data_IF_972075580325
#
_entry.id   IF_972075580325
#
_cell.length_a   1.000
_cell.length_b   1.000
_cell.length_c   1.000
_cell.angle_alpha   90.00
_cell.angle_beta   90.00
_cell.angle_gamma   90.00
#
_symmetry.space_group_name_H-M   'P 1'
#
loop_
_entity.id
_entity.type
_entity.pdbx_description
1 polymer ?
#
# COMPACT_ATOMS: atom_id res chain seq x y z
N UNK A 1 18.72 34.34 -29.04
CA UNK A 1 19.84 35.12 -29.64
C UNK A 1 20.28 36.34 -28.49
N UNK A 2 21.32 35.77 -27.84
CA UNK A 2 21.90 36.66 -26.63
C UNK A 2 23.28 37.28 -27.86
N UNK A 3 23.22 39.00 -28.00
CA UNK A 3 23.58 39.62 -28.45
C UNK A 3 23.39 40.55 -29.63
N UNK A 4 21.94 41.31 -29.04
CA UNK A 4 21.33 42.42 -30.07
C UNK A 4 22.43 43.98 -29.19
N UNK A 5 23.49 44.32 -30.50
CA UNK A 5 23.89 45.57 -29.77
C UNK A 5 23.06 46.54 -29.50
N UNK A 6 21.32 46.57 -30.25
CA UNK A 6 20.70 47.60 -29.90
C UNK A 6 19.78 47.62 -28.08
N UNK A 7 19.94 46.44 -27.80
CA UNK A 7 19.47 46.43 -26.34
C UNK A 7 20.30 46.88 -25.25
N UNK A 8 19.89 48.31 -23.85
CA UNK A 8 20.88 48.60 -23.56
C UNK A 8 20.97 47.16 -22.21
N UNK A 9 22.79 47.20 -22.32
CA UNK A 9 22.99 46.03 -21.07
C UNK A 9 22.37 46.08 -19.99
N UNK A 10 21.62 46.96 -19.15
CA UNK A 10 20.79 46.83 -18.62
C UNK A 10 19.78 45.85 -18.41
N UNK A 11 19.16 46.04 -19.19
CA UNK A 11 17.50 45.14 -20.23
C UNK A 11 18.31 44.40 -20.18
N UNK A 12 19.46 44.20 -20.82
CA UNK A 12 19.57 42.63 -20.92
C UNK A 12 19.62 41.99 -19.95
N UNK A 13 20.68 42.57 -18.83
CA UNK A 13 20.50 42.10 -17.22
C UNK A 13 19.36 41.77 -16.89
N UNK A 14 18.49 42.64 -16.45
CA UNK A 14 17.42 42.83 -15.98
C UNK A 14 16.29 40.92 -16.79
N UNK A 15 16.48 41.28 -18.03
CA UNK A 15 15.85 40.19 -18.40
C UNK A 15 16.49 38.37 -18.16
N UNK A 16 17.41 38.66 -18.16
CA UNK A 16 18.29 37.64 -17.79
C UNK A 16 17.91 36.90 -16.55
N UNK A 17 17.70 38.23 -15.67
CA UNK A 17 17.62 37.53 -14.00
C UNK A 17 16.28 37.61 -13.80
N UNK A 18 15.38 37.77 -14.77
CA UNK A 18 13.88 37.71 -14.44
C UNK A 18 13.45 35.87 -14.93
N UNK A 19 13.85 36.04 -15.89
CA UNK A 19 13.93 33.99 -16.91
C UNK A 19 14.56 33.34 -15.54
N UNK A 20 15.51 34.18 -14.95
CA UNK A 20 16.52 32.88 -13.71
C UNK A 20 15.47 32.50 -12.51
N UNK A 21 14.89 33.78 -12.08
CA UNK A 21 13.74 33.69 -11.51
C UNK A 21 12.33 32.66 -11.65
N UNK A 22 12.19 32.93 -13.17
CA UNK A 22 10.80 32.17 -13.39
C UNK A 22 11.30 30.20 -13.62
N UNK A 23 12.75 30.10 -14.28
CA UNK A 23 13.31 28.70 -14.11
C UNK A 23 13.47 28.53 -12.41
N UNK A 24 14.06 29.03 -11.81
CA UNK A 24 14.15 28.51 -10.23
C UNK A 24 12.36 28.59 -9.48
N UNK A 25 11.46 29.49 -10.05
CA UNK A 25 10.23 28.82 -10.06
C UNK A 25 9.72 27.76 -10.01
N UNK A 26 9.74 27.77 -11.67
CA UNK A 26 9.36 26.22 -12.08
C UNK A 26 9.56 25.17 -11.57
N UNK A 27 11.11 25.44 -11.37
CA UNK A 27 11.95 23.90 -10.72
C UNK A 27 11.31 23.75 -9.07
N UNK A 28 11.33 24.74 -8.38
CA UNK A 28 10.89 24.74 -7.02
C UNK A 28 9.17 24.24 -7.28
N UNK A 29 7.79 24.82 -8.15
CA UNK A 29 7.18 24.22 -8.05
C UNK A 29 6.35 22.72 -8.84
N UNK A 30 8.06 22.04 -9.64
CA UNK A 30 8.22 20.92 -10.08
C UNK A 30 8.48 19.77 -8.68
N UNK A 31 9.62 20.42 -8.15
CA UNK A 31 10.44 19.30 -7.13
C UNK A 31 9.61 19.55 -5.95
N UNK A 32 9.54 20.58 -5.31
CA UNK A 32 9.24 20.72 -4.01
C UNK A 32 8.21 21.22 -3.51
N UNK A 33 7.00 21.58 -4.51
CA UNK A 33 5.31 21.85 -4.44
C UNK A 33 4.81 20.49 -5.21
N UNK A 34 5.10 19.47 -5.90
CA UNK A 34 4.84 18.35 -6.30
C UNK A 34 3.94 18.61 -7.60
N UNK A 35 4.13 19.83 -7.85
CA UNK A 35 2.82 20.57 -8.81
C UNK A 35 2.74 19.71 -10.15
N UNK A 36 3.69 18.61 -10.69
CA UNK A 36 3.07 18.03 -11.84
C UNK A 36 3.37 16.50 -11.14
N UNK A 37 2.98 16.19 -9.90
CA UNK A 37 2.44 14.78 -9.40
C UNK A 37 1.17 14.63 -9.04
N UNK A 38 0.50 15.36 -9.76
CA UNK A 38 -1.07 14.96 -10.29
C UNK A 38 -0.50 13.80 -11.07
N UNK A 39 -1.03 12.51 -10.10
CA UNK A 39 -1.49 11.30 -10.90
C UNK A 39 -2.12 11.12 -12.41
N UNK A 40 -1.55 10.85 -12.94
CA UNK A 40 -1.15 10.23 -14.48
C UNK A 40 -2.84 10.10 -14.96
N UNK A 41 -3.67 9.89 -14.32
CA UNK A 41 -5.44 10.12 -14.75
C UNK A 41 -5.80 11.66 -14.07
N UNK A 42 -5.31 12.18 -14.04
CA UNK A 42 -6.01 13.55 -13.16
C UNK A 42 -6.23 14.31 -15.07
N UNK A 43 -7.16 15.05 -15.20
CA UNK A 43 -7.49 15.75 -16.46
C UNK A 43 -6.63 17.22 -16.05
N UNK A 44 -5.05 17.03 -16.73
CA UNK A 44 -4.21 18.02 -16.88
C UNK A 44 -5.04 19.43 -17.77
N UNK A 45 -6.08 19.24 -18.24
CA UNK A 45 -6.58 20.46 -19.13
C UNK A 45 -8.37 20.58 -18.24
N UNK A 46 -8.51 20.47 -17.17
CA UNK A 46 -9.27 21.08 -16.82
C UNK A 46 -9.55 22.76 -16.68
N UNK A 47 -10.94 23.20 -16.60
CA UNK A 47 -11.12 24.11 -17.11
C UNK A 47 -10.62 25.16 -16.05
N UNK A 48 -11.51 24.45 -14.39
CA UNK A 48 -11.02 25.30 -13.31
C UNK A 48 -9.60 24.31 -12.45
N UNK A 49 -8.40 25.04 -12.17
CA UNK A 49 -7.46 24.29 -11.43
C UNK A 49 -7.84 23.94 -10.02
N UNK A 50 -8.52 24.94 -9.29
CA UNK A 50 -8.52 24.84 -8.13
C UNK A 50 -9.71 22.99 -7.85
N UNK A 51 -10.37 22.82 -9.16
CA UNK A 51 -11.42 21.36 -9.16
C UNK A 51 -10.92 20.95 -10.04
N UNK A 52 -9.72 19.96 -10.39
CA UNK A 52 -9.76 19.69 -11.92
C UNK A 52 -10.80 17.97 -11.62
N UNK A 53 -11.13 18.45 -13.50
CA UNK A 53 -11.98 17.32 -13.38
C UNK A 53 -11.06 15.87 -13.24
N UNK A 54 -12.34 14.80 -12.84
CA UNK A 54 -12.06 13.65 -12.91
C UNK A 54 -12.28 12.96 -14.28
N UNK A 55 -11.71 12.34 -14.70
CA UNK A 55 -11.82 10.95 -16.06
C UNK A 55 -12.60 10.47 -16.04
N UNK A 56 -14.35 10.78 -16.40
CA UNK A 56 -15.45 9.94 -15.87
C UNK A 56 -15.26 8.32 -16.49
N UNK A 57 -14.44 8.12 -17.23
CA UNK A 57 -14.10 6.35 -17.70
C UNK A 57 -13.16 5.93 -16.41
N UNK A 58 -12.59 6.56 -15.51
CA UNK A 58 -11.81 5.91 -14.71
C UNK A 58 -12.60 5.76 -13.36
N UNK A 59 -13.82 6.87 -13.27
CA UNK A 59 -14.58 6.59 -11.98
C UNK A 59 -15.44 5.58 -12.55
N UNK A 60 -15.41 5.08 -13.42
CA UNK A 60 -16.79 4.04 -14.04
C UNK A 60 -15.61 2.94 -14.00
N UNK A 61 -14.64 2.90 -14.28
CA UNK A 61 -13.26 1.79 -13.97
C UNK A 61 -13.53 1.50 -12.59
N UNK A 62 -13.27 2.47 -11.79
CA UNK A 62 -13.17 2.61 -10.13
C UNK A 62 -14.23 2.26 -9.53
N UNK A 63 -15.29 2.48 -10.29
CA UNK A 63 -16.39 2.01 -9.44
C UNK A 63 -16.78 0.50 -10.02
N UNK A 64 -16.93 0.07 -10.48
CA UNK A 64 -16.45 -1.46 -11.48
C UNK A 64 -15.86 -2.23 -10.47
N UNK A 65 -14.19 -2.01 -10.32
CA UNK A 65 -13.25 -2.34 -9.23
C UNK A 65 -13.83 -3.03 -7.60
N UNK A 66 -14.21 -1.61 -7.66
CA UNK A 66 -14.81 -1.38 -6.09
C UNK A 66 -15.95 -2.62 -6.19
N UNK A 67 -16.75 -2.37 -6.63
CA UNK A 67 -18.38 -3.38 -6.60
C UNK A 67 -18.00 -5.20 -7.07
N UNK A 68 -16.60 -5.24 -7.40
CA UNK A 68 -16.29 -7.07 -8.14
C UNK A 68 -15.16 -7.19 -6.48
N UNK A 69 -14.69 -5.98 -5.68
CA UNK A 69 -13.88 -6.67 -4.37
C UNK A 69 -15.37 -6.68 -3.83
N UNK A 70 -16.61 -5.73 -4.20
CA UNK A 70 -16.67 -6.13 -2.54
C UNK A 70 -18.07 -7.24 -2.82
N UNK A 71 -18.21 -7.66 -4.40
CA UNK A 71 -18.86 -8.90 -4.51
C UNK A 71 -18.09 -10.04 -3.81
N UNK A 72 -16.82 -10.20 -4.35
CA UNK A 72 -15.83 -11.20 -3.75
C UNK A 72 -15.96 -11.58 -2.60
N UNK A 73 -15.47 -9.92 -1.66
CA UNK A 73 -15.24 -10.08 -0.04
C UNK A 73 -16.90 -10.38 0.64
N UNK A 74 -18.09 -10.22 -0.59
CA UNK A 74 -19.23 -11.41 0.49
C UNK A 74 -19.03 -13.08 -0.01
N UNK A 75 -18.90 -13.28 -1.37
CA UNK A 75 -18.66 -14.71 -1.72
C UNK A 75 -17.62 -15.45 -0.56
N UNK A 76 -16.55 -14.58 -0.44
CA UNK A 76 -15.61 -14.93 0.97
C UNK A 76 -16.22 -15.09 2.13
N UNK A 77 -16.94 -14.09 2.79
CA UNK A 77 -17.63 -14.57 3.68
C UNK A 77 -18.68 -15.69 4.04
N UNK A 78 -18.93 -16.31 2.86
CA UNK A 78 -20.11 -17.38 2.56
C UNK A 78 -19.31 -18.33 2.76
N UNK A 79 -17.86 -18.53 2.84
CA UNK A 79 -17.06 -19.65 2.50
C UNK A 79 -16.32 -20.09 3.68
N UNK A 80 -16.49 -18.55 4.64
CA UNK A 80 -15.99 -18.69 5.99
C UNK A 80 -16.51 -20.09 6.47
N UNK A 81 -15.84 -20.64 7.20
CA UNK A 81 -16.34 -22.06 7.56
C UNK A 81 -17.23 -22.49 8.43
N UNK A 82 -18.24 -22.97 8.65
CA UNK A 82 -18.78 -23.59 9.85
C UNK A 82 -18.70 -23.47 10.93
N UNK A 83 -17.52 -23.80 11.25
CA UNK A 83 -16.54 -23.45 12.52
C UNK A 83 -16.68 -21.89 13.12
N UNK A 84 -17.53 -21.30 12.27
CA UNK A 84 -18.21 -20.11 13.25
C UNK A 84 -19.82 -19.91 13.41
N UNK A 85 -19.45 -19.14 14.27
CA UNK A 85 -21.02 -19.69 15.07
C UNK A 85 -22.14 -19.45 13.65
N UNK A 86 -23.30 -19.72 12.95
CA UNK A 86 -23.60 -19.89 11.82
C UNK A 86 -24.25 -18.42 12.08
N UNK A 87 -24.43 -18.00 10.74
CA UNK A 87 -25.50 -16.39 10.76
C UNK A 87 -25.03 -15.18 10.78
N UNK A 88 -23.79 -14.97 11.45
CA UNK A 88 -23.35 -13.68 11.82
C UNK A 88 -22.58 -12.83 10.82
N UNK A 89 -22.11 -13.38 9.62
CA UNK A 89 -20.80 -12.92 8.79
C UNK A 89 -21.87 -12.84 7.56
N UNK A 90 -22.57 -12.82 6.96
CA UNK A 90 -22.64 -13.16 5.33
C UNK A 90 -23.53 -11.89 5.31
N UNK A 91 -23.57 -11.07 6.85
CA UNK A 91 -24.37 -9.68 7.26
C UNK A 91 -23.68 -8.44 7.78
N UNK A 92 -22.23 -8.77 7.31
CA UNK A 92 -21.29 -7.66 7.28
C UNK A 92 -20.92 -7.09 6.13
N UNK A 93 -21.10 -5.75 6.69
CA UNK A 93 -20.77 -4.56 5.57
C UNK A 93 -18.76 -5.12 5.10
N UNK A 94 -19.12 -5.03 3.82
CA UNK A 94 -17.46 -5.66 3.31
C UNK A 94 -16.44 -4.63 4.13
N UNK A 95 -16.76 -3.39 3.91
CA UNK A 95 -15.87 -2.95 5.50
C UNK A 95 -15.20 -3.53 6.22
N UNK A 96 -16.10 -3.56 6.91
CA UNK A 96 -16.00 -4.12 8.05
C UNK A 96 -15.17 -5.61 8.38
N UNK A 97 -15.67 -6.39 7.37
CA UNK A 97 -14.79 -7.38 6.83
C UNK A 97 -13.24 -7.25 6.13
N UNK A 98 -12.97 -6.38 5.63
CA UNK A 98 -11.67 -5.88 5.18
C UNK A 98 -11.27 -5.48 6.23
N UNK A 99 -11.45 -4.78 7.63
CA UNK A 99 -10.96 -4.51 8.55
C UNK A 99 -10.48 -5.52 9.40
N UNK A 100 -11.58 -6.67 9.99
CA UNK A 100 -11.54 -7.80 10.41
C UNK A 100 -10.77 -8.59 9.79
N UNK A 101 -10.24 -9.16 8.62
CA UNK A 101 -9.42 -9.95 8.23
C UNK A 101 -8.62 -9.79 6.99
N UNK A 102 -8.86 -8.73 6.23
CA UNK A 102 -7.50 -8.05 5.76
C UNK A 102 -6.49 -7.40 6.40
N UNK A 103 -7.16 -6.39 7.15
CA UNK A 103 -5.94 -5.59 7.64
C UNK A 103 -5.50 -5.69 8.94
N UNK A 104 -5.03 -6.94 9.01
CA UNK A 104 -4.87 -7.49 10.49
C UNK A 104 -3.35 -6.96 10.94
N UNK A 105 -2.98 -6.14 11.76
CA UNK A 105 -1.60 -6.11 12.24
C UNK A 105 -0.87 -7.28 12.20
N UNK A 106 0.31 -6.98 11.81
CA UNK A 106 1.45 -8.30 12.05
C UNK A 106 2.86 -7.99 12.05
N UNK A 107 3.75 -8.36 12.76
CA UNK A 107 4.75 -8.32 12.53
C UNK A 107 5.39 -9.71 12.17
N UNK A 108 6.50 -9.30 11.49
CA UNK A 108 7.17 -10.06 10.57
C UNK A 108 8.52 -10.61 10.66
N UNK A 109 9.39 -11.95 11.14
CA UNK A 109 10.90 -11.84 11.46
C UNK A 109 11.22 -13.22 10.46
N UNK A 110 12.20 -12.82 9.94
CA UNK A 110 12.78 -13.45 8.72
C UNK A 110 13.59 -14.32 9.69
N UNK A 111 13.67 -15.56 9.60
CA UNK A 111 15.38 -16.55 10.08
C UNK A 111 15.64 -17.02 8.94
N UNK A 112 16.95 -17.79 8.89
CA UNK A 112 17.98 -18.65 7.94
C UNK A 112 16.97 -19.67 7.24
N UNK A 113 15.47 -20.14 7.31
CA UNK A 113 14.61 -20.57 6.53
C UNK A 113 13.35 -20.39 7.07
N UNK A 114 13.17 -19.37 7.89
CA UNK A 114 11.66 -19.52 8.00
C UNK A 114 11.10 -18.09 8.45
N UNK A 115 9.77 -17.88 7.62
CA UNK A 115 9.14 -16.36 7.52
C UNK A 115 8.18 -16.74 8.69
N UNK A 116 8.35 -15.92 9.53
CA UNK A 116 7.74 -16.17 11.11
C UNK A 116 6.59 -15.09 11.18
N UNK A 117 5.38 -14.88 10.80
CA UNK A 117 4.31 -14.08 10.94
C UNK A 117 3.41 -14.30 11.59
N UNK A 118 3.63 -13.15 12.76
CA UNK A 118 2.82 -13.06 13.81
C UNK A 118 1.76 -12.30 13.77
N UNK A 119 0.64 -12.01 13.98
CA UNK A 119 -0.45 -11.79 13.61
C UNK A 119 -1.33 -11.35 14.76
N UNK A 120 -1.92 -10.22 15.16
CA UNK A 120 -2.38 -9.75 16.50
C UNK A 120 -3.78 -9.26 15.90
N UNK A 121 -4.87 -10.45 15.58
CA UNK A 121 -6.13 -10.54 15.10
C UNK A 121 -6.78 -9.85 16.39
N UNK A 122 -7.68 -8.38 15.95
CA UNK A 122 -8.27 -7.45 17.33
C UNK A 122 -9.78 -8.46 17.16
N UNK A 123 -10.51 -9.31 16.33
CA UNK A 123 -11.10 -9.72 16.49
C UNK A 123 -11.04 -11.54 16.07
N UNK A 124 -12.27 -12.00 16.11
CA UNK A 124 -12.47 -13.59 15.16
C UNK A 124 -11.41 -14.23 15.40
N UNK A 125 -10.48 -14.71 17.05
CA UNK A 125 -9.43 -15.07 17.62
C UNK A 125 -9.71 -16.36 17.37
N UNK A 126 -10.97 -16.98 17.55
CA UNK A 126 -11.21 -18.87 16.92
C UNK A 126 -11.06 -18.58 15.70
N UNK A 127 -11.26 -18.10 14.59
CA UNK A 127 -11.53 -18.03 13.34
C UNK A 127 -9.54 -18.33 12.63
N UNK A 128 -9.31 -17.12 13.43
CA UNK A 128 -7.60 -16.60 12.97
C UNK A 128 -6.76 -18.03 13.53
N UNK A 129 -7.25 -18.78 15.18
CA UNK A 129 -6.96 -19.92 15.14
C UNK A 129 -6.63 -21.31 14.61
N UNK A 130 -8.19 -21.67 13.90
CA UNK A 130 -8.12 -22.82 12.75
C UNK A 130 -7.91 -22.52 11.12
N UNK A 131 -7.77 -21.03 10.97
CA UNK A 131 -7.01 -20.59 10.01
C UNK A 131 -5.36 -20.90 10.10
N UNK A 132 -4.86 -20.74 11.39
CA UNK A 132 -3.15 -20.36 11.07
C UNK A 132 -2.89 -21.98 11.26
N UNK A 133 -3.76 -22.64 12.13
CA UNK A 133 -3.57 -24.13 12.19
C UNK A 133 -3.59 -24.99 10.61
N UNK A 134 -4.63 -24.65 10.10
CA UNK A 134 -4.58 -25.29 8.71
C UNK A 134 -3.59 -24.67 7.76
N UNK A 135 -3.22 -23.53 7.71
CA UNK A 135 -2.42 -22.86 7.33
C UNK A 135 -0.80 -23.53 7.54
N UNK A 136 -0.33 -23.82 8.73
CA UNK A 136 1.10 -24.49 8.83
C UNK A 136 0.65 -25.50 8.94
N UNK A 137 -0.28 -26.40 8.89
CA UNK A 137 -0.25 -27.62 8.28
C UNK A 137 0.29 -28.26 7.20
N UNK A 138 -0.12 -26.98 6.30
CA UNK A 138 0.36 -27.34 4.92
C UNK A 138 1.83 -27.49 4.46
N UNK A 139 2.47 -26.40 5.75
CA UNK A 139 4.14 -25.85 5.78
C UNK A 139 4.75 -25.60 3.75
N UNK A 140 3.84 -24.45 3.82
CA UNK A 140 3.85 -23.69 2.74
C UNK A 140 5.03 -23.02 2.53
N UNK A 141 5.78 -22.47 1.26
CA UNK A 141 7.15 -22.49 1.35
C UNK A 141 6.89 -21.26 0.48
N UNK A 142 7.85 -20.20 -0.20
CA UNK A 142 8.02 -19.12 -1.00
C UNK A 142 9.19 -19.07 -1.56
N UNK A 143 8.71 -19.93 -2.91
CA UNK A 143 10.11 -19.81 -4.41
C UNK A 143 10.84 -18.76 -4.20
N UNK A 144 10.02 -17.55 -4.27
CA UNK A 144 11.21 -16.45 -4.28
C UNK A 144 12.11 -15.24 -3.15
N UNK A 145 11.59 -16.28 -2.19
CA UNK A 145 12.19 -15.74 -0.92
C UNK A 145 13.37 -16.76 -0.30
N UNK A 146 14.33 -17.72 -1.30
CA UNK A 146 15.04 -18.31 -0.56
C UNK A 146 14.24 -19.81 -0.17
N UNK A 147 13.58 -20.16 -0.93
CA UNK A 147 11.95 -21.45 -0.45
C UNK A 147 11.73 -21.06 0.63
N UNK A 148 12.31 -20.47 1.88
CA UNK A 148 11.57 -20.18 3.25
C UNK A 148 10.27 -20.56 3.46
N UNK A 149 10.29 -21.32 4.38
CA UNK A 149 8.59 -21.94 4.97
C UNK A 149 8.52 -21.00 5.92
N UNK A 150 6.83 -20.56 5.01
CA UNK A 150 6.07 -19.86 6.26
C UNK A 150 5.28 -20.45 7.42
N UNK A 151 5.87 -19.49 8.33
CA UNK A 151 4.82 -20.01 9.86
C UNK A 151 4.10 -18.95 10.41
N UNK A 152 2.68 -19.14 10.46
CA UNK A 152 1.81 -18.00 11.02
C UNK A 152 1.49 -18.05 12.51
N UNK A 153 1.77 -17.23 13.22
CA UNK A 153 1.88 -16.69 14.87
C UNK A 153 0.90 -16.29 15.57
N UNK A 154 -0.31 -16.79 16.07
CA UNK A 154 -1.05 -15.70 17.01
C UNK A 154 -0.57 -14.82 18.27
N UNK A 155 -0.85 -13.92 18.49
CA UNK A 155 -0.27 -13.18 19.61
C UNK A 155 -1.06 -13.54 20.93
N UNK A 156 -0.70 -14.14 21.66
CA UNK A 156 -0.72 -14.91 22.93
C UNK A 156 -1.77 -15.97 23.32
N UNK A 157 -0.95 -16.89 21.87
CA UNK A 157 -1.15 -18.68 21.58
C UNK A 157 0.41 -18.54 21.71
N UNK A 158 1.09 -19.18 23.28
CA UNK A 158 2.64 -19.38 23.36
C UNK A 158 3.51 -20.02 22.39
N UNK A 159 4.63 -19.55 22.02
CA UNK A 159 5.97 -19.16 21.90
C UNK A 159 6.71 -18.04 21.99
N UNK A 160 7.34 -17.09 22.52
CA UNK A 160 7.79 -15.74 21.91
C UNK A 160 9.03 -16.67 21.00
N UNK A 161 9.77 -16.41 19.78
CA UNK A 161 10.82 -16.76 19.04
C UNK A 161 12.14 -16.92 20.20
N UNK A 162 12.30 -17.80 20.94
CA UNK A 162 13.43 -17.35 21.02
C UNK A 162 14.94 -16.80 20.67
N UNK A 163 15.22 -15.82 20.72
CA UNK A 163 15.91 -14.67 20.01
C UNK A 163 17.14 -15.43 20.37
N UNK A 164 17.94 -16.17 19.19
CA UNK A 164 19.20 -17.15 19.40
C UNK A 164 19.79 -15.28 18.99
N UNK A 165 21.01 -14.51 19.65
CA UNK A 165 21.53 -13.65 19.06
C UNK A 165 22.56 -14.30 18.46
N UNK A 166 22.81 -15.58 18.19
CA UNK A 166 23.96 -15.92 17.58
C UNK A 166 23.73 -16.08 16.43
N UNK A 167 22.21 -15.98 15.52
CA UNK A 167 21.96 -16.02 14.38
C UNK A 167 21.74 -15.03 13.37
N UNK A 168 22.11 -14.15 14.34
CA UNK A 168 21.88 -12.19 13.33
C UNK A 168 23.49 -12.17 12.70
N UNK A 169 23.91 -13.05 11.79
CA UNK A 169 24.70 -12.31 10.88
C UNK A 169 24.04 -12.41 9.62
N UNK A 170 23.25 -10.98 9.40
CA UNK A 170 23.27 -10.80 7.91
C UNK A 170 21.73 -10.04 7.84
N UNK A 171 22.10 -8.35 7.37
CA UNK A 171 21.00 -7.71 6.78
C UNK A 171 20.34 -7.41 7.13
N UNK A 172 19.70 -6.34 8.30
CA UNK A 172 18.56 -5.35 8.18
C UNK A 172 18.33 -4.34 7.08
N UNK A 173 17.65 -4.73 6.05
CA UNK A 173 17.11 -3.98 5.15
C UNK A 173 15.31 -2.96 5.36
N UNK A 174 15.96 -1.70 5.52
CA UNK A 174 14.46 -0.69 5.60
C UNK A 174 14.20 -0.63 4.35
#
# INVERSE_FOLDING_TARGET
MFGDELTPAYDIVREFRERQDHEQTYRIMLHDLFGDTAPSGYNKKSKNPRRPGFQQNALTLYSWIAALAANTLIQFAQTLPAALPPGKYNRYHPRTLRRWLFVVPAEIWQTSNTLIVHLRPLKLRPLWVTIVDRFNARAVRIPWLENRRILLSLSGSRAEPVFDPAANRLGVWC
#
